data_IF_499574551620
#
_entry.id   IF_499574551620
#
_cell.length_a   1.000
_cell.length_b   1.000
_cell.length_c   1.000
_cell.angle_alpha   90.00
_cell.angle_beta   90.00
_cell.angle_gamma   90.00
#
_symmetry.space_group_name_H-M   'P 1'
#
loop_
_entity.id
_entity.type
_entity.pdbx_description
1 polymer ?
#
# COMPACT_ATOMS: atom_id res chain seq x y z
N UNK A 1 -29.40 -8.81 26.47
CA UNK A 1 -28.19 -9.03 27.78
C UNK A 1 -26.70 -9.00 26.61
N UNK A 2 -26.65 -9.69 25.47
CA UNK A 2 -25.25 -10.14 24.44
C UNK A 2 -25.44 -9.28 23.57
N UNK A 3 -25.83 -8.20 23.22
CA UNK A 3 -25.69 -7.13 22.02
C UNK A 3 -24.55 -5.58 22.85
N UNK A 4 -25.04 -5.73 24.37
CA UNK A 4 -24.59 -4.68 24.76
C UNK A 4 -23.03 -5.39 25.23
N UNK A 5 -22.71 -6.68 25.75
CA UNK A 5 -21.49 -6.94 25.98
C UNK A 5 -20.59 -6.74 24.97
N UNK A 6 -20.98 -7.67 23.90
CA UNK A 6 -20.62 -7.18 22.57
C UNK A 6 -19.86 -5.38 21.91
N UNK A 7 -21.16 -5.02 21.74
CA UNK A 7 -20.60 -3.77 21.39
C UNK A 7 -19.15 -2.93 22.56
N UNK A 8 -19.62 -3.28 23.86
CA UNK A 8 -18.35 -2.87 25.13
C UNK A 8 -17.39 -3.62 24.76
N UNK A 9 -17.25 -5.08 24.15
CA UNK A 9 -16.17 -5.71 24.06
C UNK A 9 -15.51 -4.90 22.21
N UNK A 10 -15.88 -4.78 21.63
CA UNK A 10 -15.56 -4.32 20.01
C UNK A 10 -15.62 -2.70 20.55
N UNK A 11 -16.14 -2.15 21.60
CA UNK A 11 -15.43 -0.29 22.22
C UNK A 11 -14.29 -0.79 23.05
N UNK A 12 -13.88 -1.58 23.65
CA UNK A 12 -12.44 -2.01 24.57
C UNK A 12 -11.23 -2.28 23.33
N UNK A 13 -11.80 -3.18 22.48
CA UNK A 13 -10.98 -3.78 21.60
C UNK A 13 -10.53 -1.94 20.37
N UNK A 14 -11.54 -1.64 20.23
CA UNK A 14 -11.20 -0.26 19.35
C UNK A 14 -10.27 1.11 20.09
N UNK A 15 -10.81 1.21 21.39
CA UNK A 15 -9.75 1.77 22.58
C UNK A 15 -8.32 1.32 22.43
N UNK A 16 -8.29 0.28 22.47
CA UNK A 16 -6.73 -0.77 22.29
C UNK A 16 -6.47 -0.71 21.12
N UNK A 17 -6.79 -0.49 19.98
CA UNK A 17 -6.34 -0.51 18.52
C UNK A 17 -5.89 1.08 18.36
N UNK A 18 -7.01 2.01 18.99
CA UNK A 18 -6.43 3.80 19.15
C UNK A 18 -5.29 4.05 19.70
N UNK A 19 -5.06 3.17 20.70
CA UNK A 19 -3.89 3.22 21.77
C UNK A 19 -2.74 2.65 21.52
N UNK A 20 -2.79 1.94 20.02
CA UNK A 20 -1.24 1.46 19.39
C UNK A 20 -0.49 2.76 19.35
N UNK A 21 0.96 2.26 20.07
CA UNK A 21 2.34 2.71 19.82
C UNK A 21 2.48 2.99 18.20
N UNK A 22 3.27 3.94 17.70
CA UNK A 22 3.78 4.09 16.55
C UNK A 22 4.51 3.04 16.44
N UNK A 23 4.39 2.27 14.71
CA UNK A 23 5.85 1.42 14.44
C UNK A 23 7.17 1.69 14.87
N UNK A 24 7.60 1.01 15.29
CA UNK A 24 9.44 1.12 15.40
C UNK A 24 10.27 1.71 14.03
N UNK A 25 10.60 3.09 13.41
CA UNK A 25 10.93 3.27 12.02
C UNK A 25 11.37 2.51 11.13
N UNK A 26 12.47 1.41 12.07
CA UNK A 26 13.57 0.14 11.38
C UNK A 26 12.27 -0.64 10.33
N UNK A 27 11.12 -0.67 10.76
CA UNK A 27 10.27 -1.91 9.90
C UNK A 27 9.38 -1.27 8.73
N UNK A 28 9.98 0.22 8.55
CA UNK A 28 9.76 1.02 7.10
C UNK A 28 10.89 0.45 6.25
N UNK A 29 12.22 0.44 6.02
CA UNK A 29 13.20 0.02 5.82
C UNK A 29 13.67 -1.22 5.69
N UNK A 30 13.01 -2.20 6.55
CA UNK A 30 14.10 -3.74 5.95
C UNK A 30 12.41 -4.69 5.32
N UNK A 31 12.85 -5.29 4.64
CA UNK A 31 12.15 -6.36 4.17
C UNK A 31 11.40 -7.66 5.12
N UNK A 32 10.50 -8.11 5.14
CA UNK A 32 9.74 -9.18 5.99
C UNK A 32 10.63 -10.09 6.35
N UNK A 33 11.49 -10.82 5.48
CA UNK A 33 12.17 -11.80 6.10
C UNK A 33 13.33 -11.63 6.41
N UNK A 34 13.78 -10.46 6.65
CA UNK A 34 15.21 -10.22 7.41
C UNK A 34 15.51 -8.83 8.05
N UNK A 35 16.25 -8.47 9.44
CA UNK A 35 16.22 -7.56 10.11
C UNK A 35 17.21 -6.51 9.81
N UNK A 36 17.83 -6.74 8.73
CA UNK A 36 18.80 -5.93 7.91
C UNK A 36 18.42 -5.53 6.18
N UNK A 37 18.93 -4.63 6.01
CA UNK A 37 19.02 -4.07 4.50
C UNK A 37 19.79 -5.33 3.60
N UNK A 38 19.57 -6.54 3.48
CA UNK A 38 20.77 -7.04 1.83
C UNK A 38 20.62 -5.92 0.74
N UNK A 39 21.63 -6.42 -0.35
CA UNK A 39 21.77 -5.90 -1.60
C UNK A 39 20.46 -6.10 -2.71
N UNK A 40 20.20 -7.33 -1.98
CA UNK A 40 19.07 -7.75 -3.15
C UNK A 40 17.58 -6.71 -2.63
N UNK A 41 17.48 -6.20 -1.73
CA UNK A 41 16.34 -5.84 -1.19
C UNK A 41 16.77 -4.11 -1.62
N UNK A 42 17.65 -3.64 -1.50
CA UNK A 42 17.68 -2.40 -2.17
C UNK A 42 17.58 -1.77 -3.65
N UNK A 43 18.45 -3.37 -4.54
CA UNK A 43 17.88 -3.32 -5.87
C UNK A 43 16.30 -3.75 -6.35
N UNK A 44 15.78 -4.73 -5.54
CA UNK A 44 13.95 -4.34 -5.23
C UNK A 44 13.64 -3.25 -5.39
N UNK A 45 13.60 -2.24 -4.09
CA UNK A 45 13.46 -0.83 -4.16
C UNK A 45 13.20 -0.07 -5.47
N UNK A 46 14.34 -0.04 -5.69
CA UNK A 46 14.62 0.94 -7.24
C UNK A 46 14.36 0.31 -8.16
N UNK A 47 13.87 -1.23 -8.15
CA UNK A 47 13.10 -1.73 -9.53
C UNK A 47 11.80 -1.07 -9.29
N UNK A 48 11.36 -1.56 -8.29
CA UNK A 48 9.89 -1.13 -7.86
C UNK A 48 9.31 0.71 -8.07
N UNK A 49 10.64 1.47 -8.14
CA UNK A 49 10.46 2.78 -8.29
C UNK A 49 10.52 3.22 -10.10
N UNK A 50 11.17 2.37 -10.41
CA UNK A 50 11.35 2.19 -12.21
C UNK A 50 9.85 1.86 -12.89
N UNK A 51 9.64 0.83 -12.23
CA UNK A 51 8.46 0.34 -12.77
C UNK A 51 6.92 1.33 -12.81
N UNK A 52 7.44 1.82 -10.98
CA UNK A 52 6.10 3.26 -11.28
C UNK A 52 7.04 4.16 -11.90
N UNK A 53 7.94 4.53 -12.18
CA UNK A 53 8.24 5.39 -13.34
C UNK A 53 7.84 5.08 -14.60
N UNK A 54 8.20 4.16 -15.27
CA UNK A 54 7.32 3.25 -16.42
C UNK A 54 5.83 3.80 -16.47
N UNK A 55 5.33 3.17 -15.14
CA UNK A 55 3.69 3.20 -15.33
C UNK A 55 3.26 4.89 -15.64
N UNK A 56 4.00 5.57 -14.79
CA UNK A 56 3.46 7.15 -15.49
C UNK A 56 4.04 7.81 -16.21
N UNK A 57 5.28 7.01 -17.01
CA UNK A 57 5.56 7.89 -18.22
C UNK A 57 4.40 7.27 -19.40
N UNK A 58 3.93 6.13 -19.24
CA UNK A 58 3.31 4.60 -20.23
C UNK A 58 1.41 5.61 -19.75
N UNK A 59 1.20 5.85 -18.84
CA UNK A 59 -0.09 6.44 -18.59
C UNK A 59 0.17 7.76 -19.30
N UNK A 60 0.96 8.94 -19.07
CA UNK A 60 1.30 10.01 -19.71
C UNK A 60 1.23 10.46 -21.14
N UNK A 61 1.85 9.83 -21.63
CA UNK A 61 2.14 9.26 -23.20
C UNK A 61 1.06 8.36 -23.85
N UNK A 62 0.07 7.94 -22.66
CA UNK A 62 -1.03 6.92 -23.40
C UNK A 62 0.09 5.75 -24.59
N UNK A 63 1.41 5.39 -23.83
CA UNK A 63 2.10 4.37 -24.58
C UNK A 63 1.14 2.85 -24.19
N UNK A 64 1.21 1.85 -25.36
CA UNK A 64 0.74 0.72 -25.29
C UNK A 64 -1.16 1.19 -25.21
N UNK A 65 -1.92 2.35 -25.39
CA UNK A 65 -3.09 2.31 -25.78
C UNK A 65 -3.15 1.94 -27.30
N UNK A 66 -4.79 1.20 -27.80
CA UNK A 66 -4.40 0.83 -29.07
C UNK A 66 -5.64 2.18 -29.98
N UNK A 67 -5.77 3.30 -29.24
CA UNK A 67 -7.15 4.53 -29.42
C UNK A 67 -6.08 5.53 -28.57
N UNK A 68 -4.91 6.09 -28.68
CA UNK A 68 -5.02 7.16 -27.88
C UNK A 68 -5.34 8.53 -27.81
N UNK A 69 -5.98 9.31 -27.20
CA UNK A 69 -6.69 10.62 -27.26
C UNK A 69 -5.11 11.73 -26.67
N UNK A 70 -4.29 11.70 -26.94
CA UNK A 70 -3.33 12.51 -26.57
C UNK A 70 -3.96 13.99 -25.67
N UNK A 71 -5.10 14.37 -25.33
CA UNK A 71 -5.70 14.77 -24.26
C UNK A 71 -4.88 14.89 -22.89
N UNK A 72 -3.63 15.39 -22.44
CA UNK A 72 -2.64 15.64 -21.45
C UNK A 72 -3.20 16.28 -20.29
N UNK A 73 -3.96 16.65 -20.46
CA UNK A 73 -3.95 17.98 -19.54
C UNK A 73 -5.52 17.46 -18.89
N UNK A 74 -5.79 16.48 -19.66
CA UNK A 74 -7.07 15.62 -18.91
C UNK A 74 -6.18 14.45 -18.00
N UNK A 75 -4.90 14.13 -17.61
CA UNK A 75 -4.14 13.40 -17.25
C UNK A 75 -4.74 13.68 -15.51
N UNK A 76 -4.60 14.95 -14.92
CA UNK A 76 -4.60 15.14 -13.51
C UNK A 76 -6.17 15.15 -13.10
N UNK A 77 -7.07 14.70 -13.85
CA UNK A 77 -8.73 14.41 -13.36
C UNK A 77 -8.98 13.29 -13.33
N UNK A 78 -8.56 11.98 -13.50
CA UNK A 78 -8.89 10.78 -13.30
C UNK A 78 -8.05 10.56 -11.72
N UNK A 79 -8.70 9.49 -10.91
CA UNK A 79 -8.54 9.02 -9.55
C UNK A 79 -7.34 7.70 -9.86
N UNK A 80 -7.50 7.20 -11.30
CA UNK A 80 -6.36 6.25 -11.62
C UNK A 80 -5.10 6.74 -11.87
N UNK A 81 -5.05 8.14 -11.75
CA UNK A 81 -3.70 8.56 -12.11
C UNK A 81 -2.75 8.99 -11.11
N UNK A 82 -4.01 9.89 -10.14
CA UNK A 82 -3.57 9.89 -8.91
C UNK A 82 -2.91 9.13 -7.93
N UNK A 83 -3.81 7.36 -7.78
CA UNK A 83 -3.17 6.38 -7.37
C UNK A 83 -1.81 6.28 -8.41
N UNK A 84 -1.28 5.98 -9.66
CA UNK A 84 0.04 6.26 -10.38
C UNK A 84 0.97 7.34 -9.84
N UNK A 85 0.45 8.40 -9.43
CA UNK A 85 1.29 9.31 -8.81
C UNK A 85 1.51 9.09 -7.53
N UNK A 86 0.75 8.60 -6.62
CA UNK A 86 0.64 7.82 -4.83
C UNK A 86 1.82 7.35 -5.50
N UNK A 87 1.56 6.35 -6.06
CA UNK A 87 2.58 5.00 -6.24
C UNK A 87 4.09 5.21 -6.50
N UNK A 88 4.23 6.47 -7.40
CA UNK A 88 5.62 6.68 -7.85
C UNK A 88 6.64 7.38 -6.79
N UNK A 89 5.46 8.47 -5.91
CA UNK A 89 5.75 8.89 -4.79
C UNK A 89 6.41 8.24 -3.33
N UNK A 90 5.28 7.12 -3.38
CA UNK A 90 5.48 6.48 -2.30
C UNK A 90 7.13 5.55 -2.90
N UNK A 91 6.96 4.90 -4.10
CA UNK A 91 8.51 4.30 -4.26
C UNK A 91 9.61 4.84 -4.08
N UNK A 92 10.01 5.86 -4.90
CA UNK A 92 11.02 7.08 -4.51
C UNK A 92 11.15 6.95 -3.09
N UNK A 93 10.05 7.60 -2.08
CA UNK A 93 10.39 7.78 -0.86
C UNK A 93 10.89 6.61 -0.33
N UNK A 94 10.50 5.64 -0.30
CA UNK A 94 10.74 4.12 -0.22
C UNK A 94 12.37 3.71 -0.61
N UNK A 95 12.76 4.08 -2.12
CA UNK A 95 13.73 3.81 -2.40
C UNK A 95 15.29 4.64 -1.46
N UNK A 96 14.77 5.65 -1.33
CA UNK A 96 15.25 6.62 -0.45
C UNK A 96 15.73 6.67 0.85
N UNK A 97 14.96 5.52 1.76
CA UNK A 97 14.96 5.48 3.14
C UNK A 97 15.50 4.08 3.25
N UNK A 98 15.76 3.42 2.01
CA UNK A 98 16.45 2.04 1.81
C UNK A 98 17.15 2.18 1.95
N UNK A 99 18.23 2.95 0.90
CA UNK A 99 19.50 3.62 0.72
C UNK A 99 19.87 4.32 1.92
N UNK A 100 19.42 5.10 2.63
CA UNK A 100 20.17 5.54 3.67
C UNK A 100 19.98 4.17 4.53
N UNK A 101 19.22 3.87 5.21
CA UNK A 101 18.98 2.66 5.91
C UNK A 101 20.38 2.01 5.64
N UNK A 102 20.31 1.41 4.61
CA UNK A 102 22.06 -0.03 3.61
C UNK A 102 23.26 0.96 4.10
N UNK A 103 23.11 2.55 4.20
CA UNK A 103 24.32 2.78 4.63
C UNK A 103 24.79 3.16 5.69
N UNK A 104 23.62 3.06 6.87
CA UNK A 104 23.76 3.52 8.21
C UNK A 104 24.18 2.28 8.99
N UNK A 105 23.79 0.95 8.34
CA UNK A 105 24.18 -0.47 8.96
C UNK A 105 25.42 -0.78 8.91
N UNK A 106 26.38 -0.24 7.55
CA UNK A 106 27.91 -0.14 7.87
C UNK A 106 28.74 0.14 8.76
N UNK A 107 27.61 1.32 9.39
CA UNK A 107 28.43 2.30 10.40
C UNK A 107 28.83 0.82 11.84
N UNK A 108 30.25 0.81 12.52
CA UNK A 108 30.31 0.51 13.72
C UNK A 108 29.26 1.01 14.75
N UNK A 109 28.94 0.13 15.17
CA UNK A 109 27.73 0.16 16.41
C UNK A 109 26.50 0.91 16.43
N UNK A 110 25.98 0.87 15.08
CA UNK A 110 24.81 0.96 14.92
C UNK A 110 23.60 0.18 14.81
N UNK A 111 22.52 0.59 15.65
CA UNK A 111 21.44 -0.36 16.14
C UNK A 111 20.18 0.29 15.39
N UNK A 112 20.02 -0.26 14.36
CA UNK A 112 18.21 -0.01 14.20
C UNK A 112 16.96 0.46 14.94
N UNK A 113 17.25 -0.31 16.33
CA UNK A 113 16.55 0.37 17.13
C UNK A 113 16.27 1.82 17.41
N UNK A 114 17.49 2.33 17.48
CA UNK A 114 17.45 3.90 17.75
C UNK A 114 16.96 4.96 16.32
N UNK A 115 16.59 4.03 15.58
CA UNK A 115 15.96 4.62 14.30
C UNK A 115 14.40 5.56 14.69
N UNK A 116 14.38 6.46 14.22
CA UNK A 116 13.23 7.58 15.22
C UNK A 116 12.26 7.73 13.77
N UNK A 117 10.84 7.59 14.38
CA UNK A 117 10.09 8.08 13.02
C UNK A 117 9.40 9.75 12.46
N UNK A 118 10.69 9.86 11.97
CA UNK A 118 10.43 11.20 11.60
C UNK A 118 9.47 11.98 10.38
N UNK A 119 9.71 12.94 10.23
CA UNK A 119 8.37 12.93 8.80
C UNK A 119 7.87 12.05 7.84
N UNK A 120 9.51 11.75 7.12
CA UNK A 120 9.64 11.55 5.93
C UNK A 120 9.03 9.58 6.30
N UNK A 121 9.39 8.96 7.08
CA UNK A 121 8.98 8.00 7.47
C UNK A 121 7.58 7.81 8.06
N UNK A 122 6.79 8.78 7.96
CA UNK A 122 5.33 9.18 8.69
C UNK A 122 4.65 9.12 7.04
N UNK A 123 5.54 10.08 6.35
CA UNK A 123 5.02 10.47 5.27
C UNK A 123 4.85 8.95 4.03
N UNK A 124 5.49 8.18 4.05
CA UNK A 124 6.24 6.49 3.49
C UNK A 124 5.26 5.83 3.68
N UNK A 125 4.75 6.08 5.29
CA UNK A 125 4.22 4.91 5.87
C UNK A 125 2.46 5.09 5.60
N UNK A 126 2.00 6.43 5.27
CA UNK A 126 1.06 6.95 4.89
C UNK A 126 0.37 6.41 3.13
N UNK A 127 1.31 7.31 2.84
CA UNK A 127 1.68 7.05 1.46
C UNK A 127 1.39 5.50 0.95
N UNK A 128 2.31 4.53 1.66
CA UNK A 128 2.14 2.63 1.47
C UNK A 128 0.70 2.70 1.35
N UNK A 129 -0.03 2.75 2.59
CA UNK A 129 -1.00 1.92 3.04
C UNK A 129 -2.04 2.49 2.43
N UNK A 130 -2.34 3.97 1.58
CA UNK A 130 -3.04 4.82 0.91
C UNK A 130 -2.76 4.18 -0.55
N UNK A 131 -1.86 3.96 -1.40
CA UNK A 131 -1.50 3.55 -2.89
C UNK A 131 -1.69 2.06 -2.70
N UNK A 132 -1.54 1.32 -1.60
CA UNK A 132 -1.84 -0.03 -1.75
C UNK A 132 -3.13 -0.10 -1.48
N UNK A 133 -4.00 0.24 -0.80
CA UNK A 133 -5.55 0.14 -0.67
C UNK A 133 -6.13 1.03 -2.06
N UNK A 134 -5.70 1.90 -2.69
CA UNK A 134 -6.30 2.65 -3.80
C UNK A 134 -5.68 1.87 -5.50
N UNK A 135 -4.74 1.20 -5.24
CA UNK A 135 -4.27 0.21 -6.32
C UNK A 135 -5.99 -0.69 -6.73
N UNK A 136 -5.45 -1.74 -5.57
CA UNK A 136 -6.90 -2.63 -5.24
C UNK A 136 -8.26 -1.80 -5.39
N UNK A 137 -8.62 -0.40 -4.84
CA UNK A 137 -9.88 -0.45 -5.35
C UNK A 137 -10.03 0.07 -6.77
N UNK A 138 -9.22 0.75 -7.53
CA UNK A 138 -8.57 0.84 -8.87
C UNK A 138 -9.51 -0.16 -9.41
N UNK A 139 -8.44 -1.36 -9.35
CA UNK A 139 -8.92 -2.57 -10.58
C UNK A 139 -10.40 -2.61 -10.00
N UNK A 140 -10.78 -2.75 -8.68
CA UNK A 140 -12.01 -3.79 -8.57
C UNK A 140 -12.94 -2.84 -8.92
N UNK A 141 -13.33 -0.87 -8.82
CA UNK A 141 -13.95 -0.18 -9.84
C UNK A 141 -13.91 0.07 -10.52
N UNK A 142 -12.96 -0.37 -11.85
CA UNK A 142 -12.82 -0.13 -12.77
C UNK A 142 -13.48 -1.01 -13.68
N UNK A 143 -12.72 -2.35 -13.47
CA UNK A 143 -13.48 -3.55 -13.71
C UNK A 143 -15.08 -3.55 -13.17
N UNK A 144 -15.89 -3.74 -12.25
CA UNK A 144 -17.25 -3.77 -12.15
C UNK A 144 -18.30 -2.36 -12.44
N UNK A 145 -17.49 -1.41 -12.50
CA UNK A 145 -18.38 0.04 -12.67
C UNK A 145 -17.81 1.23 -13.45
N UNK A 146 -16.68 1.05 -13.91
CA UNK A 146 -16.42 2.27 -14.85
C UNK A 146 -16.18 1.76 -16.39
N UNK A 147 -15.90 0.38 -16.62
CA UNK A 147 -15.24 -0.46 -18.26
C UNK A 147 -16.56 -0.72 -18.77
N UNK A 148 -16.34 -0.83 -19.98
CA UNK A 148 -17.59 -0.47 -20.93
C UNK A 148 -16.96 -1.01 -21.95
N UNK A 149 -17.03 -1.85 -22.61
CA UNK A 149 -16.72 -2.51 -23.99
C UNK A 149 -16.78 -2.38 -24.76
N UNK A 150 -17.82 -0.95 -25.35
CA UNK A 150 -18.44 -0.06 -26.11
C UNK A 150 -17.52 1.47 -26.66
N UNK A 151 -16.74 1.41 -25.16
CA UNK A 151 -15.69 2.25 -25.59
C UNK A 151 -14.03 2.62 -24.89
N UNK A 152 -14.37 1.29 -24.24
CA UNK A 152 -12.93 0.86 -23.90
C UNK A 152 -12.16 0.05 -24.35
N UNK A 153 -11.30 -0.38 -24.84
CA UNK A 153 -10.07 -1.20 -25.26
C UNK A 153 -9.62 -1.62 -24.13
N UNK A 154 -9.25 -3.46 -23.93
CA UNK A 154 -8.76 -4.12 -23.32
C UNK A 154 -7.03 -3.84 -23.77
N UNK A 155 -6.53 -3.24 -23.35
CA UNK A 155 -4.94 -2.72 -24.44
C UNK A 155 -3.75 -2.82 -23.12
N UNK A 156 -2.58 -3.01 -23.83
CA UNK A 156 -1.42 -2.89 -22.88
C UNK A 156 -1.70 -1.92 -21.47
N UNK A 157 -1.85 -0.56 -21.98
CA UNK A 157 -1.93 0.19 -21.16
C UNK A 157 -2.84 0.42 -20.15
N UNK A 158 -4.40 -0.20 -20.50
CA UNK A 158 -5.66 -0.79 -19.65
C UNK A 158 -5.29 -1.54 -18.64
N UNK A 159 -4.29 -2.93 -19.08
CA UNK A 159 -4.14 -3.67 -18.07
C UNK A 159 -2.97 -3.65 -17.26
N UNK A 160 -2.01 -2.48 -17.49
CA UNK A 160 -1.06 -2.18 -16.82
C UNK A 160 -1.52 -1.41 -15.56
N UNK A 161 -2.50 -0.18 -16.02
CA UNK A 161 -3.06 1.21 -14.58
C UNK A 161 -4.23 0.10 -13.95
N UNK A 162 -4.22 -0.65 -14.29
CA UNK A 162 -5.76 -1.85 -13.83
C UNK A 162 -5.29 -2.95 -12.79
N UNK A 163 -4.72 -3.55 -13.93
CA UNK A 163 -4.06 -5.24 -13.20
C UNK A 163 -3.06 -4.61 -12.67
N UNK A 164 -1.60 -4.34 -13.61
CA UNK A 164 -0.38 -4.83 -13.09
C UNK A 164 0.11 -3.62 -11.29
N UNK A 165 -0.89 -2.66 -11.70
CA UNK A 165 -1.08 -1.92 -10.35
C UNK A 165 -1.12 -2.26 -8.98
N UNK A 166 -2.28 -3.30 -8.81
CA UNK A 166 -2.62 -3.83 -8.09
C UNK A 166 -1.52 -5.10 -7.67
N UNK A 167 -1.51 -5.99 -8.85
CA UNK A 167 -0.10 -7.39 -8.65
C UNK A 167 1.60 -6.74 -8.00
N UNK A 168 1.75 -5.60 -8.67
CA UNK A 168 2.72 -4.58 -7.98
C UNK A 168 2.36 -4.33 -6.44
N UNK A 169 1.46 -3.86 -6.21
CA UNK A 169 1.01 -3.56 -4.19
C UNK A 169 1.15 -4.83 -3.97
N UNK A 170 0.52 -6.18 -4.07
CA UNK A 170 0.37 -7.22 -3.83
C UNK A 170 1.78 -8.05 -3.38
N UNK A 171 2.82 -7.55 -4.36
CA UNK A 171 3.89 -8.49 -4.48
C UNK A 171 4.54 -7.64 -3.41
N UNK A 172 4.54 -6.14 -3.38
CA UNK A 172 5.61 -5.55 -2.13
C UNK A 172 4.97 -5.64 -0.79
N UNK A 173 3.53 -5.66 -0.66
CA UNK A 173 2.89 -6.01 0.93
C UNK A 173 3.71 -7.50 0.99
N UNK A 174 3.77 -8.51 0.29
CA UNK A 174 4.22 -9.77 0.91
C UNK A 174 6.01 -9.43 0.93
N UNK A 175 6.70 -8.65 0.73
CA UNK A 175 8.12 -8.27 1.00
C UNK A 175 8.68 -7.62 1.95
N UNK A 176 7.82 -6.58 2.33
CA UNK A 176 7.85 -5.73 3.43
C UNK A 176 7.72 -5.33 4.71
N UNK A 177 8.45 -5.14 5.25
CA UNK A 177 7.91 -4.64 6.76
C UNK A 177 6.61 -3.68 6.91
N UNK A 178 6.47 -3.23 6.10
CA UNK A 178 5.62 -2.33 6.43
C UNK A 178 4.00 -2.99 7.13
N UNK A 179 3.76 -2.25 8.25
CA UNK A 179 2.62 -2.51 9.18
C UNK A 179 1.11 -1.97 8.99
N UNK A 180 0.50 -2.78 8.91
CA UNK A 180 -0.85 -2.46 8.22
C UNK A 180 -1.66 -2.50 9.71
N UNK A 181 -2.49 -1.06 10.31
CA UNK A 181 -3.18 -1.09 11.37
C UNK A 181 -5.00 -0.69 10.97
N UNK A 182 -5.89 -1.42 11.16
CA UNK A 182 -6.83 -1.07 10.81
C UNK A 182 -7.77 0.50 11.20
N UNK A 183 -6.74 1.21 12.41
CA UNK A 183 -6.97 2.89 12.09
C UNK A 183 -6.45 3.41 11.59
N UNK A 184 -5.77 3.23 10.52
CA UNK A 184 -5.22 3.52 9.53
C UNK A 184 -5.99 3.71 8.11
N UNK A 185 -7.26 3.29 8.18
CA UNK A 185 -8.71 3.54 7.21
C UNK A 185 -8.67 4.62 7.05
N UNK A 186 -8.81 5.62 8.06
CA UNK A 186 -9.19 6.77 7.43
C UNK A 186 -8.13 7.60 7.07
N UNK A 187 -6.76 7.31 6.53
CA UNK A 187 -5.97 7.97 5.79
C UNK A 187 -6.34 7.67 4.27
N UNK A 188 -7.16 5.89 3.90
CA UNK A 188 -7.32 5.98 2.40
C UNK A 188 -8.63 6.98 2.22
N UNK A 189 -9.33 7.05 3.26
CA UNK A 189 -10.88 7.62 3.45
C UNK A 189 -10.56 8.92 2.76
N UNK A 190 -9.51 9.98 3.80
CA UNK A 190 -9.14 10.79 3.33
C UNK A 190 -8.69 11.58 1.44
N UNK A 191 -8.11 10.60 1.44
CA UNK A 191 -7.25 10.59 -0.46
C UNK A 191 -8.93 10.24 -1.09
N UNK A 192 -9.68 9.88 -0.64
CA UNK A 192 -10.52 9.32 -1.63
C UNK A 192 -11.93 10.55 -1.72
N UNK A 193 -11.97 11.07 -0.58
CA UNK A 193 -12.76 12.35 -0.01
C UNK A 193 -12.38 13.61 -0.37
N UNK A 194 -10.36 13.57 -0.60
CA UNK A 194 -10.39 14.86 -1.14
C UNK A 194 -10.38 14.54 -3.02
N UNK A 195 -10.55 13.55 -3.44
CA UNK A 195 -11.64 13.32 -4.72
C UNK A 195 -12.61 13.48 -4.93
N UNK A 196 -13.82 13.32 -4.32
CA UNK A 196 -15.23 13.64 -3.90
C UNK A 196 -15.01 15.28 -4.54
N UNK A 197 -14.34 16.13 -3.34
CA UNK A 197 -14.30 17.31 -3.36
C UNK A 197 -13.89 17.87 -4.52
N UNK A 198 -12.80 17.14 -5.40
CA UNK A 198 -12.22 17.83 -6.64
C UNK A 198 -13.07 17.73 -7.40
N UNK A 199 -13.97 16.77 -7.55
CA UNK A 199 -15.09 15.80 -8.52
C UNK A 199 -16.04 17.23 -8.69
N UNK A 200 -16.50 17.52 -7.07
CA UNK A 200 -17.54 18.19 -6.91
C UNK A 200 -17.09 20.06 -8.25
N UNK A 201 -16.26 20.24 -7.21
CA UNK A 201 -15.40 21.82 -7.98
C UNK A 201 -15.51 21.57 -9.48
N UNK A 202 -14.65 20.70 -10.04
CA UNK A 202 -14.69 20.36 -11.11
C UNK A 202 -15.69 20.03 -12.58
N UNK A 203 -16.77 19.77 -11.67
CA UNK A 203 -18.05 20.04 -12.32
C UNK A 203 -18.72 21.32 -12.25
N UNK A 204 -18.36 21.61 -11.27
CA UNK A 204 -19.27 23.20 -11.18
C UNK A 204 -18.19 24.07 -11.71
N UNK A 205 -17.17 24.03 -12.14
CA UNK A 205 -16.33 24.99 -12.80
C UNK A 205 -16.76 24.52 -14.19
N UNK A 206 -17.30 23.99 -14.71
CA UNK A 206 -17.56 23.44 -16.02
C UNK A 206 -16.81 22.52 -16.62
N UNK A 207 -16.00 21.22 -15.94
CA UNK A 207 -15.05 20.24 -16.03
C UNK A 207 -15.92 19.86 -17.39
N UNK A 208 -14.93 19.18 -18.13
CA UNK A 208 -15.26 17.66 -19.21
C UNK A 208 -14.21 16.75 -18.88
N UNK A 209 -14.82 15.02 -19.27
CA UNK A 209 -13.83 14.13 -19.27
C UNK A 209 -13.10 14.31 -21.04
N UNK A 210 -12.68 13.14 -21.17
CA UNK A 210 -11.51 13.27 -22.22
C UNK A 210 -13.31 12.80 -23.37
N UNK A 211 -14.17 12.99 -23.29
CA UNK A 211 -15.32 12.45 -24.29
C UNK A 211 -16.32 13.37 -24.49
N UNK A 212 -15.84 15.16 -23.75
CA UNK A 212 -16.59 16.14 -23.98
C UNK A 212 -17.40 15.94 -22.67
N UNK A 213 -17.91 14.68 -21.91
CA UNK A 213 -19.15 14.50 -20.81
C UNK A 213 -18.74 15.46 -19.59
N UNK A 214 -19.88 16.34 -18.72
CA UNK A 214 -19.69 16.96 -17.92
C UNK A 214 -19.70 16.39 -16.54
N UNK A 215 -18.99 14.75 -16.59
CA UNK A 215 -18.82 13.39 -15.82
C UNK A 215 -17.19 13.06 -15.72
N UNK A 216 -16.67 12.70 -14.66
CA UNK A 216 -15.39 12.29 -15.12
C UNK A 216 -15.42 10.91 -15.41
N UNK A 217 -15.80 10.33 -14.46
CA UNK A 217 -16.94 8.83 -14.46
C UNK A 217 -18.08 8.92 -14.50
N UNK A 218 -19.09 7.96 -15.06
CA UNK A 218 -20.22 7.97 -15.54
C UNK A 218 -21.26 8.09 -14.08
N UNK A 219 -20.70 6.82 -13.29
CA UNK A 219 -21.11 6.52 -12.24
C UNK A 219 -20.58 8.11 -11.00
N UNK A 220 -20.09 8.84 -10.69
CA UNK A 220 -20.19 10.36 -10.46
C UNK A 220 -20.34 11.32 -11.28
N UNK A 221 -21.44 11.13 -11.80
CA UNK A 221 -22.44 11.96 -12.51
C UNK A 221 -23.53 13.16 -11.48
N UNK A 222 -22.70 14.62 -10.82
CA UNK A 222 -23.12 15.56 -10.23
C UNK A 222 -24.31 16.16 -10.54
N UNK A 223 -25.02 15.70 -12.39
CA UNK A 223 -26.15 16.23 -12.46
C UNK A 223 -26.95 15.29 -12.01
N UNK A 224 -27.04 14.34 -11.35
CA UNK A 224 -28.16 13.61 -10.38
C UNK A 224 -27.32 13.23 -9.15
N UNK A 225 -27.34 14.65 -8.49
CA UNK A 225 -26.71 14.55 -6.81
C UNK A 225 -27.06 13.53 -6.22
N UNK A 226 -27.81 12.92 -5.78
CA UNK A 226 -28.75 12.07 -4.89
C UNK A 226 -27.93 10.79 -5.93
N UNK A 227 -28.35 10.44 -6.62
CA UNK A 227 -27.01 9.15 -7.19
C UNK A 227 -25.96 9.13 -6.91
N UNK A 228 -25.47 10.23 -7.08
CA UNK A 228 -24.02 10.24 -6.92
C UNK A 228 -23.36 10.39 -5.31
N UNK A 229 -24.15 10.97 -4.56
CA UNK A 229 -24.13 10.85 -3.11
C UNK A 229 -24.01 9.46 -2.66
N UNK A 230 -25.42 8.60 -3.17
CA UNK A 230 -25.59 7.28 -3.04
C UNK A 230 -24.26 6.37 -3.36
N UNK A 231 -23.62 6.45 -4.11
CA UNK A 231 -22.38 6.21 -5.20
C UNK A 231 -21.19 6.54 -3.69
N UNK A 232 -20.89 8.00 -3.41
CA UNK A 232 -19.95 7.88 -2.77
C UNK A 232 -19.67 7.23 -1.40
N UNK A 233 -20.91 7.54 -0.64
CA UNK A 233 -21.30 6.58 0.72
C UNK A 233 -20.84 5.29 0.16
N UNK A 234 -21.35 4.45 -0.79
CA UNK A 234 -20.65 3.41 -1.21
C UNK A 234 -18.91 3.00 -1.56
N UNK A 235 -18.92 3.82 -1.93
CA UNK A 235 -17.43 4.31 -2.27
C UNK A 235 -16.53 3.86 -0.75
N UNK A 236 -17.05 4.94 0.11
CA UNK A 236 -16.21 5.17 1.32
C UNK A 236 -16.80 4.05 2.14
N UNK A 237 -17.56 3.52 1.88
CA UNK A 237 -17.81 1.77 2.86
C UNK A 237 -17.03 0.67 2.17
N UNK A 238 -17.41 0.94 0.66
CA UNK A 238 -16.24 -0.25 0.00
C UNK A 238 -14.47 0.05 0.36
N UNK A 239 -13.93 1.10 0.50
CA UNK A 239 -12.89 1.49 0.92
C UNK A 239 -12.42 1.39 1.74
N UNK A 240 -13.43 1.31 3.33
CA UNK A 240 -13.02 0.75 4.50
C UNK A 240 -12.93 -0.94 4.20
N UNK A 241 -13.78 -1.40 3.89
CA UNK A 241 -13.87 -2.75 4.21
C UNK A 241 -12.39 -3.38 3.35
N UNK A 242 -12.01 -2.73 2.08
CA UNK A 242 -11.13 -3.40 1.36
C UNK A 242 -9.20 -2.80 1.92
N UNK A 243 -9.37 -2.05 2.75
CA UNK A 243 -8.43 -1.74 4.24
C UNK A 243 -8.84 -3.04 5.06
N UNK A 244 -9.93 -3.14 5.61
CA UNK A 244 -10.13 -4.14 6.70
C UNK A 244 -8.94 -5.65 5.98
N UNK A 245 -9.55 -6.01 5.09
CA UNK A 245 -9.07 -6.79 4.04
C UNK A 245 -7.83 -6.93 3.79
N UNK A 246 -6.97 -5.86 3.41
CA UNK A 246 -5.62 -5.63 3.20
C UNK A 246 -4.67 -5.83 4.40
N UNK A 247 -5.29 -5.58 5.65
CA UNK A 247 -4.54 -5.54 6.73
C UNK A 247 -4.99 -7.39 7.25
N UNK A 248 -5.59 -7.91 6.80
CA UNK A 248 -5.99 -9.03 7.14
C UNK A 248 -4.93 -9.79 6.26
N UNK A 249 -4.26 -9.44 4.95
CA UNK A 249 -3.64 -10.26 4.44
C UNK A 249 -2.01 -9.97 4.90
N UNK A 250 -1.87 -8.56 5.42
CA UNK A 250 -0.57 -8.42 6.18
C UNK A 250 -0.78 -9.27 7.52
N UNK A 251 -1.68 -9.71 8.34
CA UNK A 251 -1.37 -9.99 9.24
C UNK A 251 -1.22 -11.62 8.72
N UNK A 252 -1.78 -12.18 7.59
CA UNK A 252 -1.01 -13.75 6.99
C UNK A 252 -0.26 -13.42 6.81
N UNK A 253 0.39 -12.43 5.91
CA UNK A 253 1.80 -12.53 5.48
C UNK A 253 2.60 -12.90 6.92
N UNK A 254 2.16 -11.82 7.85
CA UNK A 254 3.31 -12.02 9.40
C UNK A 254 3.19 -13.24 9.62
N UNK A 255 1.96 -14.04 9.96
CA UNK A 255 1.86 -15.01 10.42
C UNK A 255 2.60 -16.30 9.43
N UNK A 256 2.63 -15.94 8.68
CA UNK A 256 2.90 -16.84 7.83
C UNK A 256 4.83 -16.85 7.80
N UNK A 257 5.45 -16.07 8.07
CA UNK A 257 6.65 -15.61 8.43
C UNK A 257 7.26 -16.08 9.25
N UNK A 258 6.68 -15.91 10.33
CA UNK A 258 6.80 -16.29 12.00
C UNK A 258 6.81 -17.88 11.93
N UNK A 259 6.09 -18.37 11.13
CA UNK A 259 5.93 -19.71 11.28
C UNK A 259 6.79 -20.58 10.55
N UNK A 260 7.28 -19.77 9.40
CA UNK A 260 8.37 -20.33 8.58
C UNK A 260 9.97 -20.77 9.04
N UNK A 261 10.03 -18.98 10.20
CA UNK A 261 10.95 -19.05 10.94
C UNK A 261 11.31 -19.81 12.12
N UNK A 262 10.57 -19.94 12.53
CA UNK A 262 9.75 -21.09 13.82
C UNK A 262 10.24 -22.34 13.34
N UNK A 263 10.02 -22.39 11.94
CA UNK A 263 10.26 -23.70 11.40
C UNK A 263 11.62 -24.39 11.04
N UNK A 264 12.40 -23.08 10.72
CA UNK A 264 13.84 -22.97 9.93
C UNK A 264 15.00 -23.32 11.50
N UNK A 265 14.27 -22.32 12.43
CA UNK A 265 15.32 -22.52 13.56
C UNK A 265 14.91 -23.69 14.69
N UNK A 266 14.06 -24.30 14.72
CA UNK A 266 13.51 -25.66 15.15
C UNK A 266 14.87 -26.97 14.98
N UNK A 267 15.23 -27.24 14.08
CA UNK A 267 16.76 -28.23 13.77
C UNK A 267 17.79 -27.26 14.52
N UNK A 268 17.85 -26.21 13.98
CA UNK A 268 19.13 -25.72 15.08
C UNK A 268 19.18 -25.71 16.29
N UNK A 269 18.23 -25.56 17.15
CA UNK A 269 18.30 -25.77 18.46
C UNK A 269 18.47 -26.89 18.93
N UNK A 270 17.89 -28.53 18.67
CA UNK A 270 17.68 -29.69 18.82
C UNK A 270 19.61 -29.88 18.44
N UNK A 271 20.21 -29.34 17.27
CA UNK A 271 21.44 -29.79 17.28
C UNK A 271 22.43 -29.32 18.00
N UNK A 272 21.89 -27.88 18.41
CA UNK A 272 22.61 -27.30 19.90
C UNK A 272 22.33 -27.84 21.63
N UNK A 273 21.29 -28.59 21.62
CA UNK A 273 21.34 -29.35 23.20
C UNK A 273 21.40 -30.70 22.58
N UNK A 274 21.88 -31.12 21.34
CA UNK A 274 22.61 -32.69 21.87
C UNK A 274 24.23 -32.88 21.43
N UNK A 275 25.14 -30.85 21.89
CA UNK A 275 26.39 -31.14 21.78
C UNK A 275 26.39 -31.46 23.12
N UNK A 276 27.72 -32.55 23.60
CA UNK A 276 27.97 -32.72 25.10
C UNK A 276 28.67 -31.37 25.51
N UNK A 277 28.68 -30.94 26.28
CA UNK A 277 29.68 -29.66 27.11
C UNK A 277 30.79 -30.47 27.33
N UNK A 278 31.92 -29.53 26.87
CA UNK A 278 33.41 -29.94 26.83
C UNK A 278 33.37 -30.28 28.63
N UNK A 279 33.97 -31.79 28.88
CA UNK A 279 34.14 -32.09 30.49
C UNK A 279 35.48 -30.84 30.66
N UNK A 280 35.48 -30.15 31.61
CA UNK A 280 36.32 -29.36 31.61
C UNK A 280 37.62 -30.53 32.74
N UNK A 281 38.58 -30.33 32.21
CA UNK A 281 39.98 -31.58 32.78
C UNK A 281 40.07 -30.99 34.47
N UNK A 282 40.06 -31.86 35.16
CA UNK A 282 40.30 -31.68 36.65
C UNK A 282 41.69 -31.73 36.92
N UNK A 283 42.83 -30.26 37.09
CA UNK A 283 43.59 -30.67 37.62
C UNK A 283 43.63 -30.85 38.92
N UNK A 284 44.52 -32.10 39.30
CA UNK A 284 44.63 -32.38 40.79
C UNK A 284 46.11 -32.53 40.72
N UNK A 285 46.19 -32.07 42.06
CA UNK A 285 47.90 -31.47 42.30
C UNK A 285 48.53 -32.60 42.93
#
# INVERSE_FOLDING_TARGET
MVSKLWCQEIGHRWRQVAKQEPPQARVLSEPKCQSYVAIWYLYYRWIIFLVWAAFVICSVFEFGSYKPLMQYEKWPIYLTNWDIALGFTQALIGGILVSKRWRLQKISGFDPCNLKLESTERLYWFLYVVTTNMAIGVTVCYWLTVYNPAIHQVDPLNIMMHVCNTVLMLIDLLVTNIPFRLRNFWWCLSIVMFYVIFSVIYYLAGGLDKYGYHYIYKILDWKKPLRTSLVCIGGFTFVTVLHCITCLLANIRDRIYRKTIEKINKPVQIKMNDKPLPEKPTEVV
#
